data_IF_676504192179
#
_entry.id   IF_676504192179
#
_cell.length_a   1.000
_cell.length_b   1.000
_cell.length_c   1.000
_cell.angle_alpha   90.00
_cell.angle_beta   90.00
_cell.angle_gamma   90.00
#
_symmetry.space_group_name_H-M   'P 1'
#
loop_
_entity.id
_entity.type
_entity.pdbx_description
1 polymer ?
#
# COMPACT_ATOMS: atom_id res chain seq x y z
N UNK A 1 -3.87 -16.49 1.31
CA UNK A 1 -3.31 -15.89 0.85
C UNK A 1 -3.70 -14.44 -0.11
N UNK A 2 -3.94 -13.28 0.52
CA UNK A 2 -4.54 -12.15 0.97
C UNK A 2 -4.41 -11.85 -0.70
N UNK A 3 -5.80 -11.16 -0.88
CA UNK A 3 -6.35 -11.23 -2.54
C UNK A 3 -5.81 -9.33 -2.79
N UNK A 4 -5.97 -8.99 -3.95
CA UNK A 4 -5.74 -7.64 -4.22
C UNK A 4 -6.46 -6.73 -3.73
N UNK A 5 -8.05 -7.75 -4.22
CA UNK A 5 -9.45 -6.59 -3.64
C UNK A 5 -9.51 -6.62 -2.03
N UNK A 6 -8.86 -7.48 -1.40
CA UNK A 6 -8.85 -7.81 0.41
C UNK A 6 -7.88 -7.03 0.61
N UNK A 7 -6.73 -6.86 0.58
CA UNK A 7 -5.96 -5.53 0.39
C UNK A 7 -6.33 -4.65 0.20
N UNK A 8 -6.57 -3.83 -0.90
CA UNK A 8 -6.63 -2.51 -1.15
C UNK A 8 -8.38 -2.47 -0.32
N UNK A 9 -8.83 -3.21 0.02
CA UNK A 9 -10.06 -2.85 0.83
C UNK A 9 -9.90 -2.45 2.43
N UNK A 10 -8.93 -3.69 2.96
CA UNK A 10 -8.27 -3.40 4.49
C UNK A 10 -7.25 -1.88 4.43
N UNK A 11 -7.23 -1.74 3.29
CA UNK A 11 -6.08 -0.09 3.14
C UNK A 11 -7.10 0.84 3.09
N UNK A 12 -8.04 0.96 2.27
CA UNK A 12 -9.01 1.80 2.08
C UNK A 12 -9.64 2.33 3.95
N UNK A 13 -10.08 0.85 4.66
CA UNK A 13 -10.55 1.39 5.71
C UNK A 13 -9.51 1.59 6.82
N UNK A 14 -8.32 1.17 6.62
CA UNK A 14 -7.22 1.86 7.41
C UNK A 14 -7.09 3.53 7.11
N UNK A 15 -7.27 4.00 6.29
CA UNK A 15 -7.33 5.65 5.79
C UNK A 15 -8.43 5.94 6.08
N UNK A 16 -10.09 4.88 5.41
CA UNK A 16 -11.10 6.01 7.10
C UNK A 16 -10.95 6.54 7.88
N UNK A 17 -10.83 5.01 8.81
CA UNK A 17 -10.28 5.40 10.31
C UNK A 17 -9.48 6.76 10.88
N UNK A 18 -7.88 6.31 9.93
CA UNK A 18 -6.97 7.38 10.01
C UNK A 18 -6.45 7.29 11.82
N UNK A 19 -6.21 6.08 12.41
CA UNK A 19 -6.14 5.56 13.42
C UNK A 19 -4.08 5.28 13.27
N UNK A 20 -3.16 6.09 13.99
CA UNK A 20 -1.95 5.93 13.80
C UNK A 20 -1.25 4.82 14.44
N UNK A 21 -2.22 3.65 15.50
CA UNK A 21 -1.92 2.69 15.69
C UNK A 21 -1.81 1.04 14.66
N UNK A 22 -2.67 1.76 13.35
CA UNK A 22 -3.14 0.94 12.24
C UNK A 22 -1.71 0.84 11.40
N UNK A 23 -1.27 1.49 11.50
CA UNK A 23 0.09 1.53 10.24
C UNK A 23 0.89 -0.03 10.71
N UNK A 24 0.94 -0.15 11.65
CA UNK A 24 1.44 -1.51 11.82
C UNK A 24 0.96 -2.80 10.63
N UNK A 25 -0.60 -2.41 11.26
CA UNK A 25 -1.34 -3.34 10.47
C UNK A 25 -1.95 -3.54 8.56
N UNK A 26 -1.56 -1.74 8.84
CA UNK A 26 -1.64 -1.45 7.22
C UNK A 26 -0.04 -2.11 6.29
N UNK A 27 1.16 -2.26 7.39
CA UNK A 27 2.13 -2.55 6.39
C UNK A 27 2.37 -4.09 6.33
N UNK A 28 1.86 -4.59 7.62
CA UNK A 28 1.45 -6.43 7.51
C UNK A 28 0.78 -6.50 6.32
N UNK A 29 -0.40 -6.06 6.20
CA UNK A 29 -1.39 -6.60 5.10
C UNK A 29 -0.41 -6.29 3.55
N UNK A 30 0.19 -4.88 3.41
CA UNK A 30 1.01 -4.70 2.22
C UNK A 30 1.79 -5.99 1.94
N UNK A 31 2.45 -6.10 2.86
CA UNK A 31 3.76 -7.17 3.06
C UNK A 31 3.18 -8.61 2.86
N UNK A 32 2.32 -8.93 3.39
CA UNK A 32 1.30 -10.16 2.84
C UNK A 32 0.51 -10.31 1.51
N UNK A 33 0.40 -9.20 0.99
CA UNK A 33 -0.30 -9.12 -0.18
C UNK A 33 1.22 -9.11 -1.20
N UNK A 34 2.15 -8.54 -1.06
CA UNK A 34 3.39 -8.23 -1.65
C UNK A 34 3.97 -10.09 -1.92
N UNK A 35 4.02 -10.17 -0.34
CA UNK A 35 4.29 -11.94 -0.64
C UNK A 35 3.75 -12.76 -1.23
N UNK A 36 2.60 -12.53 -1.72
CA UNK A 36 2.10 -13.74 -2.17
C UNK A 36 1.98 -14.07 -3.83
N UNK A 37 2.71 -13.06 -4.33
CA UNK A 37 3.75 -13.20 -5.62
C UNK A 37 4.42 -13.77 -5.65
N UNK A 38 5.48 -15.05 -6.16
CA UNK A 38 6.49 -15.54 -5.87
C UNK A 38 7.73 -14.86 -6.48
N UNK A 39 6.75 -14.36 -7.96
CA UNK A 39 7.92 -13.35 -8.66
C UNK A 39 8.56 -11.99 -8.49
N UNK A 40 9.57 -11.51 -7.95
CA UNK A 40 9.95 -10.23 -7.67
C UNK A 40 9.37 -9.32 -8.60
N UNK A 41 9.31 -9.51 -10.13
CA UNK A 41 8.83 -8.64 -10.87
C UNK A 41 7.61 -8.31 -10.84
N UNK A 42 6.81 -9.43 -10.35
CA UNK A 42 5.32 -9.29 -10.36
C UNK A 42 5.22 -8.49 -8.94
N UNK A 43 5.59 -9.07 -8.05
CA UNK A 43 5.76 -8.09 -6.69
C UNK A 43 5.73 -6.67 -6.94
N UNK A 44 6.76 -5.92 -7.63
CA UNK A 44 6.79 -4.75 -7.63
C UNK A 44 5.24 -3.93 -8.80
N UNK A 45 5.41 -5.13 -9.77
CA UNK A 45 3.78 -4.73 -10.50
C UNK A 45 2.42 -4.73 -9.43
N UNK A 46 2.37 -5.59 -8.73
CA UNK A 46 1.32 -5.72 -7.89
C UNK A 46 1.55 -4.96 -6.80
N UNK A 47 2.41 -4.18 -6.43
CA UNK A 47 2.47 -2.90 -5.32
C UNK A 47 2.20 -1.39 -6.27
N UNK A 48 2.77 -1.02 -7.51
CA UNK A 48 2.31 -0.40 -8.36
C UNK A 48 0.66 -0.35 -8.94
N UNK A 49 0.27 -1.46 -9.24
CA UNK A 49 -1.39 -1.60 -9.45
C UNK A 49 -2.03 -1.02 -8.16
N UNK A 50 -1.57 -1.29 -6.62
CA UNK A 50 -2.05 -0.91 -5.29
C UNK A 50 -1.90 0.34 -4.91
N UNK A 51 -0.68 1.29 -5.79
CA UNK A 51 -0.55 2.57 -5.57
C UNK A 51 -1.66 3.34 -6.16
N UNK A 52 -1.48 2.65 -7.58
CA UNK A 52 -2.53 3.85 -8.54
C UNK A 52 -3.61 3.83 -8.12
N UNK A 53 -4.29 2.63 -7.53
CA UNK A 53 -5.47 2.28 -7.31
C UNK A 53 -5.75 3.21 -5.90
N UNK A 54 -5.13 3.30 -4.65
CA UNK A 54 -5.15 4.69 -3.51
C UNK A 54 -4.94 5.44 -4.17
N UNK A 55 -4.42 6.03 -4.73
CA UNK A 55 -3.85 7.38 -5.79
C UNK A 55 -5.23 7.57 -6.62
N UNK A 56 -6.00 6.83 -7.37
CA UNK A 56 -6.82 7.72 -7.92
C UNK A 56 -7.85 7.68 -7.47
N UNK A 57 -8.38 6.81 -6.03
CA UNK A 57 -9.51 6.72 -5.39
C UNK A 57 -9.74 7.57 -4.27
N UNK A 58 -8.41 7.89 -3.77
CA UNK A 58 -7.88 9.24 -2.99
C UNK A 58 -8.38 10.61 -3.29
N UNK A 59 -9.82 10.59 -3.23
CA UNK A 59 -10.36 12.09 -3.13
C UNK A 59 -9.89 12.97 -2.32
N UNK A 60 -8.64 13.77 -2.43
CA UNK A 60 -8.52 14.67 -0.77
C UNK A 60 -9.40 15.58 -0.46
N UNK A 61 -10.48 16.09 -1.70
CA UNK A 61 -11.55 16.96 -1.08
C UNK A 61 -12.86 16.54 0.05
N UNK A 62 -12.96 15.10 -0.24
CA UNK A 62 -13.40 14.47 0.98
C UNK A 62 -13.27 13.57 2.07
N UNK A 63 -11.58 14.13 2.08
CA UNK A 63 -10.88 13.83 3.49
C UNK A 63 -10.53 14.40 4.48
N UNK A 64 -10.81 14.40 6.07
CA UNK A 64 -10.15 15.15 7.07
C UNK A 64 -8.58 15.35 7.22
N UNK A 65 -7.81 15.88 7.70
CA UNK A 65 -6.72 16.35 7.29
C UNK A 65 -5.87 15.09 7.78
N UNK A 66 -6.33 13.94 9.37
CA UNK A 66 -5.59 12.77 9.47
C UNK A 66 -5.46 11.90 8.44
N UNK A 67 -7.08 11.48 7.64
CA UNK A 67 -7.00 10.98 6.45
C UNK A 67 -6.10 11.09 5.81
N UNK A 68 -5.79 12.75 5.17
CA UNK A 68 -4.84 12.97 4.10
C UNK A 68 -3.35 12.42 4.57
N UNK A 69 -3.22 12.45 5.89
CA UNK A 69 -1.78 12.74 6.62
C UNK A 69 -1.69 10.73 6.31
N UNK A 70 -2.56 10.06 6.94
CA UNK A 70 -2.65 8.83 7.13
C UNK A 70 -2.49 8.43 5.72
N UNK A 71 -3.21 8.30 4.20
CA UNK A 71 -3.00 7.86 3.09
C UNK A 71 -1.65 8.74 2.79
N UNK A 72 -1.10 9.39 2.68
CA UNK A 72 -0.02 10.22 2.49
C UNK A 72 1.50 9.11 2.88
N UNK A 73 1.02 8.55 3.97
CA UNK A 73 2.38 7.65 5.20
C UNK A 73 2.18 6.84 4.22
N UNK A 74 0.79 5.93 4.07
CA UNK A 74 0.10 4.52 3.42
C UNK A 74 0.97 4.48 2.24
N UNK A 75 0.87 5.55 1.43
CA UNK A 75 1.60 5.39 -0.45
C UNK A 75 2.90 5.57 -0.38
N UNK A 76 3.98 6.18 0.58
CA UNK A 76 5.49 5.84 0.89
C UNK A 76 5.37 4.64 1.39
N UNK A 77 4.63 3.98 2.66
CA UNK A 77 4.96 2.53 2.91
C UNK A 77 5.13 1.67 1.70
N UNK A 78 4.08 1.77 0.77
CA UNK A 78 3.52 0.91 -0.82
C UNK A 78 4.75 1.04 -1.47
N UNK A 79 5.33 2.35 -1.99
CA UNK A 79 6.60 2.84 -2.00
C UNK A 79 7.18 2.27 -1.62
N UNK A 80 7.75 2.29 -0.32
CA UNK A 80 8.68 1.17 0.22
C UNK A 80 8.82 0.11 0.26
N UNK A 81 7.78 -0.80 0.51
CA UNK A 81 7.76 -2.16 0.13
C UNK A 81 8.14 -2.08 -1.28
N UNK A 82 8.01 -1.87 -2.64
CA UNK A 82 8.38 -2.34 -3.47
C UNK A 82 9.77 -1.90 -3.41
N UNK A 83 10.48 -0.96 -3.39
CA UNK A 83 12.19 -0.78 -3.41
C UNK A 83 12.38 -2.43 -2.74
N UNK A 84 11.77 -3.24 -1.56
CA UNK A 84 12.34 -3.63 -0.66
C UNK A 84 11.95 -5.66 -1.54
N UNK A 85 10.72 -5.64 -1.85
CA UNK A 85 10.30 -6.78 -2.18
C UNK A 85 9.92 -7.08 -3.60
N UNK A 86 10.97 -6.26 -4.69
CA UNK A 86 10.93 -6.19 -6.08
C UNK A 86 11.87 -6.71 -6.63
N UNK A 87 12.05 -6.66 -7.71
CA UNK A 87 13.90 -7.43 -8.32
C UNK A 87 14.92 -6.61 -7.90
N UNK A 88 16.13 -7.02 -7.21
CA UNK A 88 16.94 -6.38 -6.75
C UNK A 88 17.85 -5.71 -8.05
N UNK A 89 17.31 -4.09 -8.15
CA UNK A 89 18.11 -3.69 -8.91
C UNK A 89 19.60 -3.14 -8.60
N UNK A 90 20.71 -3.38 -8.49
CA UNK A 90 21.87 -3.31 -8.39
C UNK A 90 21.88 -1.91 -9.28
N UNK A 91 21.68 -0.37 -8.71
CA UNK A 91 22.01 0.31 -8.75
C UNK A 91 22.56 0.66 -9.85
N UNK A 92 22.61 2.04 -11.02
CA UNK A 92 23.31 2.70 -12.14
C UNK A 92 24.05 3.53 -10.72
#
# INVERSE_FOLDING_TARGET
MTSYDECARDLRSYIDQADRDDFGAAQNAILKFALAEPDPQGRADAMDALLADLTRNGDPTGMSEAQQAFHTVLLAMIERTKTVVGPFTAGR
#
